data_IF_459764356580
#
_entry.id   IF_459764356580
#
_cell.length_a   1.000
_cell.length_b   1.000
_cell.length_c   1.000
_cell.angle_alpha   90.00
_cell.angle_beta   90.00
_cell.angle_gamma   90.00
#
_symmetry.space_group_name_H-M   'P 1'
#
loop_
_entity.id
_entity.type
_entity.pdbx_description
1 polymer ?
#
# COMPACT_ATOMS: atom_id res chain seq x y z
N UNK A 1 -1.18 -5.18 14.92
CA UNK A 1 -0.94 -6.47 15.21
C UNK A 1 -0.29 -7.01 13.88
N UNK A 2 -1.22 -7.01 12.95
CA UNK A 2 -0.96 -7.14 11.20
C UNK A 2 0.65 -6.33 10.96
N UNK A 3 0.93 -4.80 11.06
CA UNK A 3 2.14 -4.67 10.62
C UNK A 3 3.36 -5.57 11.16
N UNK A 4 3.17 -5.82 12.75
CA UNK A 4 4.06 -6.37 13.27
C UNK A 4 4.62 -8.02 12.56
N UNK A 5 3.62 -8.30 11.89
CA UNK A 5 4.02 -9.83 11.49
C UNK A 5 4.52 -9.92 10.00
N UNK A 6 4.06 -8.38 9.72
CA UNK A 6 5.04 -8.21 8.40
C UNK A 6 6.63 -7.83 8.71
N UNK A 7 7.15 -7.97 10.25
CA UNK A 7 8.51 -7.37 10.94
C UNK A 7 9.59 -6.53 9.91
N UNK A 8 8.36 -5.27 9.76
CA UNK A 8 8.99 -4.09 9.45
C UNK A 8 10.19 -2.84 10.07
N UNK A 9 11.23 -2.66 8.83
CA UNK A 9 12.25 -1.75 9.74
C UNK A 9 11.59 -0.68 9.90
N UNK A 10 11.29 -0.42 11.74
CA UNK A 10 11.66 1.11 12.17
C UNK A 10 12.72 1.71 12.27
N UNK A 11 12.58 2.97 11.40
CA UNK A 11 13.45 3.96 11.23
C UNK A 11 13.48 5.09 12.22
N UNK A 12 12.32 5.08 12.56
CA UNK A 12 11.63 6.63 13.26
C UNK A 12 10.59 6.30 14.32
N UNK A 13 10.79 6.73 15.49
CA UNK A 13 9.61 6.84 16.39
C UNK A 13 9.15 8.00 17.05
N UNK A 14 8.86 8.75 17.18
CA UNK A 14 8.36 10.15 18.07
C UNK A 14 7.65 9.74 19.30
N UNK A 15 6.45 9.19 19.11
CA UNK A 15 5.20 8.43 19.83
C UNK A 15 5.76 8.23 21.38
N UNK A 16 5.26 9.27 22.35
CA UNK A 16 5.24 9.32 23.82
C UNK A 16 4.90 7.91 24.29
N UNK A 17 5.46 7.48 25.33
CA UNK A 17 6.05 6.57 26.16
C UNK A 17 4.40 6.04 26.89
N UNK A 18 3.31 6.92 27.02
CA UNK A 18 2.25 6.95 27.37
C UNK A 18 1.04 7.07 26.44
N UNK A 19 1.38 6.93 25.52
CA UNK A 19 0.60 6.78 24.06
C UNK A 19 0.86 5.13 24.07
N UNK A 20 2.19 4.75 24.09
CA UNK A 20 2.16 3.41 23.71
C UNK A 20 2.11 2.33 24.78
N UNK A 21 2.14 2.93 25.56
CA UNK A 21 1.37 2.00 26.91
C UNK A 21 -0.24 1.94 26.95
N UNK A 22 -0.58 2.57 26.40
CA UNK A 22 -2.16 2.05 26.61
C UNK A 22 -2.35 1.09 24.82
N UNK A 23 -1.62 1.13 24.13
CA UNK A 23 -1.91 0.47 22.71
C UNK A 23 -0.18 -0.56 23.10
N UNK A 24 -0.41 -1.64 23.68
CA UNK A 24 0.66 -2.71 23.24
C UNK A 24 1.29 -3.63 22.59
N UNK A 25 0.05 -3.40 21.26
CA UNK A 25 0.67 -3.89 19.89
C UNK A 25 1.50 -3.04 19.29
N UNK A 26 1.20 -1.72 19.42
CA UNK A 26 2.17 -0.64 19.08
C UNK A 26 3.16 -0.35 20.02
N UNK A 27 3.45 -0.35 20.95
CA UNK A 27 4.87 -0.34 22.04
C UNK A 27 5.09 -2.39 21.15
N UNK A 28 5.08 -2.65 21.34
CA UNK A 28 5.60 -4.18 20.64
C UNK A 28 5.94 -4.31 19.06
N UNK A 29 5.81 -3.02 18.09
CA UNK A 29 6.03 -2.95 17.10
C UNK A 29 7.26 -2.07 17.15
N UNK A 30 6.82 -0.43 17.82
CA UNK A 30 7.70 0.40 18.53
C UNK A 30 9.15 -0.20 18.87
N UNK A 31 9.07 -1.19 19.93
CA UNK A 31 10.29 -2.18 20.36
C UNK A 31 11.03 -3.33 19.39
N UNK A 32 10.55 -3.66 18.14
CA UNK A 32 10.76 -4.65 16.99
C UNK A 32 11.19 -5.86 17.84
N UNK A 33 9.61 -6.03 18.62
CA UNK A 33 9.30 -7.47 19.11
C UNK A 33 9.21 -8.59 17.99
N UNK A 34 10.20 -9.37 17.48
CA UNK A 34 10.44 -10.69 16.57
C UNK A 34 9.70 -11.53 17.22
N UNK A 35 9.69 -11.78 18.36
CA UNK A 35 9.09 -13.47 19.04
C UNK A 35 7.03 -13.26 18.26
N UNK A 36 6.81 -13.82 17.32
CA UNK A 36 5.61 -14.17 16.71
C UNK A 36 5.04 -15.22 17.00
N UNK A 37 4.35 -15.31 18.05
CA UNK A 37 3.43 -16.71 18.22
C UNK A 37 2.34 -16.71 17.35
N UNK A 38 2.32 -18.01 16.87
CA UNK A 38 0.81 -18.23 15.96
C UNK A 38 -0.60 -17.96 16.36
N UNK A 39 -1.68 -17.07 15.00
CA UNK A 39 -1.29 -17.86 13.91
C UNK A 39 -0.32 -16.89 12.86
N UNK A 40 0.48 -17.63 12.38
CA UNK A 40 1.48 -16.61 11.35
C UNK A 40 0.81 -16.16 10.20
N UNK A 41 -0.45 -15.66 10.22
CA UNK A 41 -0.95 -15.06 9.07
C UNK A 41 -1.94 -14.17 10.08
N UNK A 42 -2.29 -12.97 9.54
CA UNK A 42 -3.55 -12.43 10.35
C UNK A 42 -4.42 -11.76 9.13
N UNK A 43 -5.55 -11.35 9.37
CA UNK A 43 -6.69 -10.89 8.87
C UNK A 43 -6.71 -9.67 9.46
N UNK A 44 -7.39 -8.36 9.26
CA UNK A 44 -7.42 -7.09 10.14
C UNK A 44 -8.25 -6.54 9.65
N UNK A 45 -9.47 -6.52 9.50
CA UNK A 45 -10.64 -5.60 8.90
C UNK A 45 -10.81 -4.39 9.75
N UNK A 46 -10.76 -3.07 8.72
CA UNK A 46 -11.21 -1.83 9.82
C UNK A 46 -11.49 -0.95 8.50
N UNK A 47 -12.42 -0.05 8.85
CA UNK A 47 -13.37 1.03 8.40
C UNK A 47 -12.61 2.51 7.71
N UNK A 48 -12.19 3.06 6.76
CA UNK A 48 -11.75 4.54 6.97
C UNK A 48 -12.74 5.17 8.14
N UNK A 49 -12.13 6.47 8.38
CA UNK A 49 -13.03 7.85 8.95
C UNK A 49 -12.87 8.83 7.89
N UNK A 50 -14.28 9.66 7.83
CA UNK A 50 -14.63 10.72 6.62
C UNK A 50 -15.91 10.54 6.15
N UNK A 51 -16.33 11.05 5.14
CA UNK A 51 -17.33 11.31 4.50
C UNK A 51 -17.70 10.78 3.75
N UNK A 52 -16.93 9.31 3.39
CA UNK A 52 -16.87 8.39 2.25
C UNK A 52 -16.48 7.11 3.37
N UNK A 53 -16.77 6.34 3.95
CA UNK A 53 -16.09 5.53 4.75
C UNK A 53 -15.64 4.28 3.72
N UNK A 54 -14.66 4.07 3.63
CA UNK A 54 -14.29 3.25 3.04
C UNK A 54 -13.52 1.35 3.82
N UNK A 55 -14.19 0.62 3.50
CA UNK A 55 -14.14 -0.64 4.15
C UNK A 55 -12.38 -1.23 3.32
N UNK A 56 -11.57 -1.39 4.45
CA UNK A 56 -9.98 -1.60 4.49
C UNK A 56 -9.68 -3.42 5.63
N UNK A 57 -9.30 -3.98 4.54
CA UNK A 57 -8.60 -5.35 4.54
C UNK A 57 -7.33 -5.66 4.90
N UNK A 58 -6.45 -5.70 5.90
CA UNK A 58 -5.01 -5.99 6.06
C UNK A 58 -4.92 -7.85 6.32
N UNK A 59 -3.97 -7.65 5.17
CA UNK A 59 -3.46 -9.06 5.47
C UNK A 59 -1.85 -9.48 5.72
N UNK A 60 -1.71 -10.03 6.56
CA UNK A 60 -0.15 -10.48 7.08
C UNK A 60 0.14 -11.25 6.96
N UNK A 61 1.55 -11.81 6.71
CA UNK A 61 2.43 -13.22 6.48
C UNK A 61 3.10 -12.89 7.67
N UNK A 62 3.61 -14.05 8.42
CA UNK A 62 4.93 -14.01 9.00
C UNK A 62 5.92 -15.11 8.01
N UNK A 63 7.27 -14.74 8.12
CA UNK A 63 8.43 -15.49 7.63
C UNK A 63 8.22 -17.55 7.87
N UNK A 64 8.10 -17.28 8.88
CA UNK A 64 7.58 -19.00 9.50
C UNK A 64 6.25 -19.69 8.96
N UNK A 65 5.61 -19.10 8.22
CA UNK A 65 4.52 -19.28 7.95
C UNK A 65 4.86 -20.06 6.46
N UNK A 66 5.99 -19.65 6.07
CA UNK A 66 5.99 -20.35 4.76
C UNK A 66 5.00 -20.44 3.38
N UNK A 67 3.94 -19.60 3.79
CA UNK A 67 2.89 -19.28 2.51
C UNK A 67 3.36 -18.36 1.70
N UNK A 68 3.34 -18.50 0.13
CA UNK A 68 2.95 -17.34 -0.75
C UNK A 68 1.69 -16.28 -0.64
N UNK A 69 1.65 -14.92 -0.49
CA UNK A 69 1.10 -14.28 -0.31
C UNK A 69 0.04 -13.89 -1.09
N UNK A 70 0.29 -14.28 -2.50
CA UNK A 70 -0.94 -14.25 -3.79
C UNK A 70 -2.15 -15.26 -3.70
N UNK A 71 -1.53 -16.35 -3.56
CA UNK A 71 -2.27 -17.66 -3.60
C UNK A 71 -2.51 -18.18 -2.13
N UNK A 72 -1.92 -18.47 -1.50
CA UNK A 72 -2.21 -18.81 0.09
C UNK A 72 -2.92 -18.08 0.87
N UNK A 73 -2.18 -16.25 0.22
CA UNK A 73 -3.30 -15.91 1.47
C UNK A 73 -4.64 -15.14 0.63
N UNK A 74 -4.18 -14.18 -0.20
CA UNK A 74 -4.90 -13.63 -1.00
C UNK A 74 -6.29 -13.98 -1.59
N UNK A 75 -5.62 -15.04 -2.69
CA UNK A 75 -6.88 -15.41 -3.61
C UNK A 75 -7.83 -16.55 -2.73
N UNK A 76 -7.00 -17.06 -1.44
CA UNK A 76 -8.15 -18.25 -0.33
C UNK A 76 -9.34 -17.32 0.36
N UNK A 77 -8.60 -16.02 1.05
CA UNK A 77 -9.19 -14.94 1.49
C UNK A 77 -10.34 -14.07 0.70
N UNK A 78 -9.95 -13.68 -0.65
CA UNK A 78 -10.69 -13.00 -1.38
C UNK A 78 -11.96 -14.04 -1.88
N UNK A 79 -11.32 -14.99 -2.50
CA UNK A 79 -12.20 -16.38 -2.88
C UNK A 79 -12.83 -15.98 -4.13
N UNK A 80 -11.80 -15.16 -4.63
CA UNK A 80 -12.06 -14.74 -6.66
C UNK A 80 -10.75 -14.85 -7.11
N UNK A 81 -10.98 -14.66 -8.57
CA UNK A 81 -9.97 -14.46 -9.45
C UNK A 81 -9.22 -13.29 -9.15
N UNK A 82 -7.91 -12.93 -9.11
CA UNK A 82 -7.22 -11.41 -8.93
C UNK A 82 -6.21 -11.53 -10.51
N UNK A 83 -6.40 -10.25 -10.78
CA UNK A 83 -5.84 -9.37 -12.11
C UNK A 83 -4.27 -8.58 -11.19
N UNK A 84 -2.84 -9.16 -11.46
CA UNK A 84 -1.71 -9.20 -10.84
C UNK A 84 -0.60 -8.02 -11.23
N UNK A 85 -0.61 -6.58 -11.10
CA UNK A 85 0.39 -5.87 -11.33
C UNK A 85 2.02 -5.99 -10.12
N UNK A 86 2.90 -6.86 -10.92
CA UNK A 86 4.21 -6.89 -10.04
C UNK A 86 5.20 -7.85 -10.60
N UNK A 87 6.79 -7.02 -10.36
CA UNK A 87 7.59 -7.80 -10.67
C UNK A 87 7.88 -9.13 -10.56
N UNK A 88 8.68 -9.99 -11.69
CA UNK A 88 8.47 -11.06 -11.50
C UNK A 88 10.07 -11.92 -11.62
N UNK A 89 9.70 -13.09 -11.31
CA UNK A 89 11.51 -13.92 -10.87
C UNK A 89 11.25 -15.27 -11.95
N UNK A 90 10.24 -15.15 -13.27
CA UNK A 90 10.17 -15.94 -14.10
C UNK A 90 9.56 -17.38 -13.55
N UNK A 91 9.94 -17.83 -12.33
CA UNK A 91 9.28 -18.81 -11.70
C UNK A 91 7.53 -19.33 -11.79
N UNK A 92 7.29 -17.95 -10.87
CA UNK A 92 5.80 -18.34 -11.01
C UNK A 92 5.31 -17.61 -11.84
N UNK A 93 3.86 -18.28 -12.35
CA UNK A 93 3.19 -18.05 -14.13
C UNK A 93 2.26 -17.91 -12.93
N UNK A 94 1.27 -17.52 -14.35
CA UNK A 94 -0.19 -17.23 -14.04
C UNK A 94 -1.06 -18.57 -13.34
N UNK A 95 -1.94 -18.83 -12.21
CA UNK A 95 -2.39 -19.66 -11.73
C UNK A 95 -3.64 -19.98 -11.91
N UNK A 96 -3.98 -20.77 -12.70
CA UNK A 96 -5.65 -21.15 -13.22
C UNK A 96 -6.05 -22.30 -12.63
N UNK A 97 -5.60 -23.58 -11.73
CA UNK A 97 -5.66 -24.43 -11.47
C UNK A 97 -7.12 -24.70 -10.48
N UNK A 98 -7.49 -23.39 -10.12
CA UNK A 98 -8.77 -23.41 -9.40
C UNK A 98 -9.60 -22.82 -10.28
N UNK A 99 -11.20 -23.40 -10.38
CA UNK A 99 -12.01 -22.57 -11.15
C UNK A 99 -12.42 -21.41 -10.29
N UNK A 100 -12.54 -20.32 -10.92
CA UNK A 100 -13.14 -19.43 -10.54
C UNK A 100 -12.05 -18.92 -9.23
N UNK A 101 -10.70 -18.61 -8.90
CA UNK A 101 -10.20 -18.38 -8.46
C UNK A 101 -8.58 -18.64 -8.76
N UNK A 102 -8.32 -17.36 -9.53
CA UNK A 102 -7.38 -17.75 -10.78
C UNK A 102 -6.33 -16.62 -10.51
N UNK A 103 -5.12 -16.64 -10.70
CA UNK A 103 -4.18 -15.08 -10.61
C UNK A 103 -3.92 -14.91 -12.33
N UNK A 104 -4.08 -14.30 -12.95
CA UNK A 104 -3.80 -13.49 -13.77
C UNK A 104 -3.13 -12.44 -13.71
N UNK A 105 -1.64 -12.37 -14.40
CA UNK A 105 -0.69 -11.54 -14.26
C UNK A 105 -0.85 -10.50 -15.71
N UNK A 106 -0.86 -9.27 -15.28
CA UNK A 106 -1.17 -7.81 -15.88
C UNK A 106 0.36 -8.19 -16.96
N UNK A 107 -0.14 -7.94 -18.03
CA UNK A 107 0.98 -7.80 -19.42
C UNK A 107 1.24 -6.49 -19.16
N UNK A 108 2.99 -6.45 -19.99
CA UNK A 108 3.50 -5.19 -19.53
C UNK A 108 4.43 -4.94 -21.16
N UNK A 109 3.93 -3.23 -21.45
CA UNK A 109 3.80 -2.10 -20.87
C UNK A 109 2.13 -1.96 -20.47
N UNK A 110 1.99 -0.95 -19.59
CA UNK A 110 1.00 -0.56 -19.24
C UNK A 110 0.35 1.00 -19.43
N UNK A 111 -0.46 1.74 -19.68
CA UNK A 111 -0.20 3.19 -19.70
C UNK A 111 -1.39 3.89 -18.44
N UNK A 112 -0.73 4.39 -18.13
CA UNK A 112 -1.74 5.13 -17.29
C UNK A 112 -1.95 7.08 -17.70
N UNK A 113 -2.93 7.30 -18.53
CA UNK A 113 -3.24 8.84 -18.71
C UNK A 113 -2.43 9.21 -20.03
N UNK A 114 -1.62 8.12 -20.87
CA UNK A 114 -0.71 8.46 -21.50
C UNK A 114 0.60 8.42 -21.45
N UNK A 115 0.66 8.06 -20.17
CA UNK A 115 2.31 7.64 -19.25
C UNK A 115 2.49 5.89 -19.59
N UNK A 116 3.20 5.76 -20.50
CA UNK A 116 3.62 4.49 -20.44
C UNK A 116 4.48 3.94 -19.14
N UNK A 117 3.76 2.24 -18.38
CA UNK A 117 4.87 2.09 -17.71
C UNK A 117 5.06 0.58 -17.61
N UNK A 118 6.16 0.20 -16.89
CA UNK A 118 7.04 -0.83 -17.41
C UNK A 118 7.33 -1.98 -16.19
N UNK A 119 7.13 -2.89 -16.16
CA UNK A 119 7.89 -3.68 -15.47
C UNK A 119 9.35 -3.86 -14.91
N UNK A 120 10.20 -3.13 -15.36
CA UNK A 120 11.27 -3.01 -15.25
C UNK A 120 11.53 -1.21 -14.89
N UNK A 121 10.82 -0.54 -14.81
CA UNK A 121 10.60 0.92 -14.79
C UNK A 121 9.44 1.40 -13.36
N UNK A 122 8.12 0.56 -12.93
CA UNK A 122 8.00 0.55 -12.22
C UNK A 122 7.73 -0.43 -10.94
N UNK A 123 8.15 -0.21 -9.99
CA UNK A 123 8.43 -0.74 -8.09
C UNK A 123 7.00 -1.33 -7.69
N UNK A 124 5.94 -0.60 -8.32
CA UNK A 124 4.74 -1.22 -7.44
C UNK A 124 3.97 -2.40 -7.83
N UNK A 125 3.47 -2.79 -6.76
CA UNK A 125 2.93 -3.90 -6.67
C UNK A 125 1.50 -3.92 -6.10
N UNK A 126 0.58 -4.21 -6.63
CA UNK A 126 -0.75 -4.54 -6.72
C UNK A 126 -1.64 -5.77 -7.22
N UNK A 127 -2.88 -5.22 -7.01
CA UNK A 127 -3.95 -6.38 -7.79
C UNK A 127 -5.12 -6.41 -7.38
N UNK A 128 -6.76 -6.29 -8.00
CA UNK A 128 -7.42 -6.32 -8.21
C UNK A 128 -8.46 -7.76 -8.47
N UNK A 129 -9.55 -7.29 -7.58
CA UNK A 129 -10.14 -9.21 -8.13
C UNK A 129 -11.34 -9.01 -9.31
N UNK A 130 -11.41 -10.04 -9.67
CA UNK A 130 -12.14 -10.09 -11.06
C UNK A 130 -13.02 -11.77 -11.25
N UNK A 131 -13.63 -11.49 -10.52
CA UNK A 131 -14.87 -10.15 -10.65
C UNK A 131 -14.68 -9.77 -9.14
N UNK A 132 -15.25 -8.38 -9.28
CA UNK A 132 -15.03 -7.35 -8.03
C UNK A 132 -15.05 -6.12 -7.87
N UNK A 133 -15.00 -5.57 -6.65
CA UNK A 133 -14.65 -4.06 -5.79
C UNK A 133 -13.28 -4.05 -5.40
N UNK A 134 -12.55 -5.11 -5.06
CA UNK A 134 -11.11 -4.98 -4.39
C UNK A 134 -10.21 -4.54 -5.01
N UNK A 135 -9.44 -3.68 -4.53
CA UNK A 135 -8.23 -3.04 -5.14
C UNK A 135 -6.92 -3.62 -3.90
N UNK A 136 -5.51 -3.95 -4.04
CA UNK A 136 -5.01 -4.24 -2.75
C UNK A 136 -3.39 -3.83 -3.77
N UNK A 137 -2.32 -3.05 -2.54
CA UNK A 137 -1.32 -2.80 -2.40
C UNK A 137 -0.88 -4.10 -1.71
N UNK A 138 0.17 -4.93 -2.59
CA UNK A 138 1.48 -5.37 -1.92
C UNK A 138 2.51 -5.26 -1.74
N UNK A 139 3.64 -5.32 -0.51
CA UNK A 139 4.88 -5.33 -0.26
C UNK A 139 5.58 -6.22 -1.22
N UNK A 140 5.29 -7.50 -1.24
CA UNK A 140 6.15 -8.39 -2.20
C UNK A 140 5.69 -8.71 -3.61
N UNK A 141 6.57 -8.95 -3.94
CA UNK A 141 6.37 -8.89 -5.63
C UNK A 141 6.08 -10.28 -5.81
N UNK A 142 5.84 -11.02 -7.11
CA UNK A 142 5.44 -12.35 -7.58
C UNK A 142 6.32 -13.36 -7.14
N UNK A 143 7.17 -13.08 -6.29
CA UNK A 143 8.76 -14.18 -6.80
C UNK A 143 8.45 -15.71 -5.65
N UNK A 144 9.09 -16.40 -5.96
CA UNK A 144 8.85 -17.65 -5.38
C UNK A 144 9.97 -17.41 -4.01
N UNK A 145 10.66 -16.74 -4.32
CA UNK A 145 11.34 -16.55 -2.80
C UNK A 145 10.97 -15.58 -2.01
N UNK A 146 9.37 -15.20 -1.63
CA UNK A 146 9.31 -14.45 -0.71
C UNK A 146 8.27 -15.07 0.18
N UNK A 147 8.08 -16.52 0.31
CA UNK A 147 7.94 -17.57 0.90
C UNK A 147 8.59 -17.69 2.04
N UNK A 148 9.88 -17.06 1.88
CA UNK A 148 10.76 -17.42 3.17
C UNK A 148 10.82 -16.12 3.29
N UNK A 149 9.78 -15.28 3.23
CA UNK A 149 10.37 -13.74 3.75
C UNK A 149 8.61 -13.20 4.44
N UNK A 150 8.64 -12.61 5.66
CA UNK A 150 7.20 -11.63 5.89
C UNK A 150 6.48 -10.95 4.53
N UNK A 151 5.40 -10.77 4.49
CA UNK A 151 4.55 -9.64 3.67
C UNK A 151 3.69 -9.58 4.23
N UNK A 152 2.83 -8.47 3.50
CA UNK A 152 1.76 -7.76 3.58
C UNK A 152 0.67 -7.03 2.66
N UNK A 153 -0.57 -7.11 2.75
CA UNK A 153 -1.13 -6.57 1.98
C UNK A 153 -2.22 -5.51 2.08
N UNK A 154 -2.94 -4.14 1.65
CA UNK A 154 -3.54 -3.36 2.14
C UNK A 154 -4.67 -3.19 1.13
N UNK A 155 -5.78 -3.85 1.32
CA UNK A 155 -6.91 -4.25 0.19
C UNK A 155 -8.17 -3.07 0.63
N UNK A 156 -8.28 -2.41 -0.13
CA UNK A 156 -9.86 -1.85 -0.01
C UNK A 156 -10.89 -1.83 -1.05
N UNK A 157 -12.16 -2.10 -0.50
CA UNK A 157 -13.25 -2.81 -1.15
C UNK A 157 -14.13 -1.12 -1.43
N UNK A 158 -13.76 -0.90 -2.87
CA UNK A 158 -14.53 0.51 -3.35
C UNK A 158 -14.15 0.10 -4.89
N UNK A 159 -16.04 0.53 -5.25
CA UNK A 159 -15.74 0.00 -6.52
C UNK A 159 -15.05 1.59 -7.39
N UNK A 160 -15.31 2.26 -7.20
CA UNK A 160 -14.53 3.82 -8.04
C UNK A 160 -12.67 3.33 -7.77
N UNK A 161 -12.21 3.22 -6.66
CA UNK A 161 -10.69 2.76 -7.12
C UNK A 161 -10.55 1.43 -8.11
N UNK A 162 -11.33 0.41 -7.30
CA UNK A 162 -11.35 -0.80 -8.25
C UNK A 162 -11.18 -0.42 -9.96
N UNK A 163 -12.73 0.41 -10.18
CA UNK A 163 -12.42 0.84 -11.25
C UNK A 163 -11.40 2.21 -12.29
N UNK A 164 -10.51 2.19 -11.17
CA UNK A 164 -9.24 3.27 -11.99
C UNK A 164 -8.47 1.76 -12.14
N UNK A 165 -8.00 0.90 -11.62
CA UNK A 165 -7.07 -0.23 -11.74
C UNK A 165 -7.72 -0.89 -12.96
N UNK A 166 -8.70 -1.45 -12.67
CA UNK A 166 -9.31 -2.36 -13.61
C UNK A 166 -9.64 -1.44 -15.41
N UNK A 167 -8.91 -0.13 -15.33
CA UNK A 167 -8.70 0.68 -16.56
C UNK A 167 -7.64 1.43 -16.97
N UNK A 168 -6.77 0.51 -16.25
CA UNK A 168 -5.05 1.14 -16.74
C UNK A 168 -5.03 0.93 -18.14
N UNK A 169 -4.92 1.62 -18.93
CA UNK A 169 -4.32 0.86 -20.22
C UNK A 169 -5.74 1.63 -20.92
N UNK A 170 -6.85 1.89 -20.70
CA UNK A 170 -7.77 2.91 -21.49
C UNK A 170 -7.74 4.44 -20.94
N UNK A 171 -7.42 5.54 -21.49
CA UNK A 171 -7.79 6.77 -21.90
C UNK A 171 -8.66 7.45 -21.08
N UNK A 172 -8.36 8.21 -19.80
CA UNK A 172 -9.57 9.01 -19.14
C UNK A 172 -9.94 8.28 -17.84
N UNK A 173 -9.40 8.08 -17.04
CA UNK A 173 -9.49 7.87 -15.70
C UNK A 173 -8.59 8.00 -14.51
N UNK A 174 -7.53 9.02 -15.20
CA UNK A 174 -6.43 9.15 -14.17
C UNK A 174 -6.25 10.76 -14.75
N UNK A 175 -5.59 11.53 -14.05
CA UNK A 175 -5.62 13.09 -13.41
C UNK A 175 -3.92 13.44 -13.26
N UNK A 176 -3.41 14.19 -14.16
CA UNK A 176 -2.00 14.32 -13.72
C UNK A 176 -1.95 15.61 -12.06
N UNK A 177 -1.17 15.27 -11.23
CA UNK A 177 -1.72 16.24 -10.40
C UNK A 177 -0.96 17.29 -10.80
N UNK A 178 -1.43 18.39 -9.73
CA UNK A 178 -1.33 19.58 -10.06
C UNK A 178 0.27 20.30 -10.13
N UNK A 179 1.14 19.54 -9.30
CA UNK A 179 2.23 20.01 -9.46
C UNK A 179 3.27 18.41 -9.14
N UNK A 180 4.30 18.89 -9.85
CA UNK A 180 5.36 17.57 -9.52
C UNK A 180 5.61 17.23 -8.61
N UNK A 181 5.79 16.07 -8.52
CA UNK A 181 6.12 14.93 -6.85
C UNK A 181 7.17 15.38 -6.40
N UNK A 182 8.39 15.93 -7.21
CA UNK A 182 9.91 17.14 -6.43
C UNK A 182 9.17 18.16 -5.45
N UNK A 183 8.06 18.75 -6.39
CA UNK A 183 7.31 20.12 -5.22
C UNK A 183 7.42 19.98 -3.63
N UNK A 184 7.52 20.98 -2.98
CA UNK A 184 7.31 20.87 -1.70
C UNK A 184 5.48 20.61 -1.35
N UNK A 185 4.95 20.87 -1.88
CA UNK A 185 3.39 21.08 -2.49
C UNK A 185 2.44 21.10 -3.44
N UNK A 186 1.31 21.55 -3.64
CA UNK A 186 0.61 21.42 -5.04
C UNK A 186 0.51 19.96 -5.24
N UNK A 187 0.48 18.62 -4.50
CA UNK A 187 0.03 17.23 -4.67
C UNK A 187 -0.12 16.86 -3.58
N UNK A 188 -0.67 15.35 -3.64
CA UNK A 188 -1.09 14.77 -2.33
C UNK A 188 -0.11 14.16 -1.57
N UNK A 189 0.93 13.87 -1.69
CA UNK A 189 2.49 13.34 -1.33
C UNK A 189 2.68 13.72 0.08
N UNK A 190 2.95 15.41 -0.46
CA UNK A 190 3.67 16.12 0.49
C UNK A 190 2.26 16.64 1.20
N UNK A 191 1.21 16.82 1.34
CA UNK A 191 0.04 16.82 1.97
C UNK A 191 0.14 15.78 2.79
N UNK A 192 0.05 14.46 2.18
CA UNK A 192 -0.39 13.52 3.05
C UNK A 192 0.70 13.32 4.60
N UNK A 193 2.48 13.74 3.44
CA UNK A 193 3.58 13.91 4.67
C UNK A 193 3.20 15.14 5.34
N UNK A 194 2.85 16.43 5.65
CA UNK A 194 3.24 17.24 6.20
C UNK A 194 3.47 17.49 7.95
N UNK A 195 2.96 16.33 8.97
CA UNK A 195 3.54 16.43 10.10
C UNK A 195 4.74 15.42 10.02
N UNK A 196 4.81 14.49 9.18
CA UNK A 196 5.66 13.63 8.96
C UNK A 196 7.21 14.50 8.76
N UNK A 197 7.15 15.58 7.76
CA UNK A 197 8.63 16.18 7.17
C UNK A 197 8.50 17.56 8.02
N UNK A 198 7.30 18.62 8.40
CA UNK A 198 7.67 19.43 9.32
C UNK A 198 7.43 18.62 11.26
N UNK A 199 7.49 20.04 11.53
CA UNK A 199 7.30 19.61 13.31
C UNK A 199 5.57 19.97 13.64
N UNK A 200 5.22 19.11 14.60
CA UNK A 200 4.08 18.74 14.69
C UNK A 200 4.04 18.68 16.22
N UNK A 201 3.26 19.32 17.13
CA UNK A 201 3.29 19.26 18.42
C UNK A 201 2.10 18.22 18.86
N UNK A 202 1.25 18.15 18.46
CA UNK A 202 -0.05 17.13 18.35
C UNK A 202 0.02 15.76 17.77
N UNK A 203 0.64 15.88 16.32
CA UNK A 203 0.93 14.76 15.52
C UNK A 203 2.55 13.77 16.16
N UNK A 204 2.21 12.75 16.20
CA UNK A 204 3.43 12.17 16.09
C UNK A 204 3.19 10.48 15.21
N UNK A 205 4.51 9.95 14.94
CA UNK A 205 4.38 8.78 13.86
C UNK A 205 5.41 7.69 14.00
N UNK A 206 5.21 6.84 13.59
CA UNK A 206 6.07 5.82 13.42
C UNK A 206 6.67 5.71 11.94
N UNK A 207 7.89 5.86 11.64
CA UNK A 207 8.32 5.59 9.85
C UNK A 207 8.92 4.26 9.98
N UNK A 208 8.44 3.35 9.19
CA UNK A 208 8.95 1.91 8.83
C UNK A 208 9.48 2.00 7.08
N UNK A 209 10.21 1.33 6.84
CA UNK A 209 10.82 1.61 5.05
C UNK A 209 12.18 0.51 5.43
N UNK A 210 12.34 -0.49 3.96
CA UNK A 210 12.92 -1.39 4.51
C UNK A 210 14.52 -1.17 3.55
N UNK A 211 14.74 0.14 2.86
CA UNK A 211 15.39 1.07 2.52
C UNK A 211 15.50 2.41 2.44
N UNK A 212 15.45 2.99 4.50
CA UNK A 212 15.33 3.76 4.79
C UNK A 212 16.18 5.15 4.37
N UNK A 213 16.10 6.49 4.33
CA UNK A 213 16.70 7.56 4.03
C UNK A 213 18.09 7.46 5.03
N UNK A 214 19.06 7.88 4.43
CA UNK A 214 20.24 8.11 5.04
C UNK A 214 21.11 6.98 6.45
N UNK A 215 20.40 5.53 6.00
CA UNK A 215 20.66 4.56 6.53
C UNK A 215 21.17 3.50 5.61
N UNK A 216 22.75 3.44 5.40
CA UNK A 216 23.25 2.50 4.74
C UNK A 216 23.33 0.74 5.27
N UNK A 217 23.39 -0.17 4.53
CA UNK A 217 23.68 -1.19 4.85
C UNK A 217 22.31 -1.78 5.40
N UNK A 218 21.41 -1.53 5.63
CA UNK A 218 20.05 -1.91 6.33
C UNK A 218 19.89 -3.50 5.97
N UNK A 219 20.22 -5.02 7.15
CA UNK A 219 19.89 -5.72 6.50
C UNK A 219 18.36 -6.03 6.71
N UNK A 220 17.11 -6.35 6.34
CA UNK A 220 16.06 -6.77 6.27
C UNK A 220 15.25 -7.62 5.47
N UNK A 221 14.69 -8.63 5.63
CA UNK A 221 13.70 -9.68 4.99
C UNK A 221 12.29 -8.95 4.72
N UNK A 222 12.00 -7.54 5.23
CA UNK A 222 10.85 -7.54 5.27
C UNK A 222 10.49 -6.08 3.91
N UNK A 223 10.14 -6.09 2.95
CA UNK A 223 9.72 -4.77 1.95
C UNK A 223 8.59 -4.01 2.35
N UNK A 224 7.98 -3.89 3.58
CA UNK A 224 6.98 -2.81 3.75
C UNK A 224 7.98 -1.46 4.01
N UNK A 225 7.18 -0.62 3.81
CA UNK A 225 7.57 0.81 3.97
C UNK A 225 6.25 1.90 3.66
N UNK A 226 6.44 2.54 4.88
CA UNK A 226 5.08 3.75 5.16
C UNK A 226 5.31 4.16 6.69
N UNK A 227 3.85 5.31 6.74
CA UNK A 227 4.08 5.90 7.92
C UNK A 227 2.82 5.64 9.29
N UNK A 228 3.19 5.58 10.17
CA UNK A 228 1.79 5.60 10.76
C UNK A 228 1.78 7.13 11.96
N UNK A 229 1.18 7.52 12.15
CA UNK A 229 0.73 8.87 12.37
C UNK A 229 -0.65 8.75 13.44
N UNK A 230 -0.37 9.62 14.65
CA UNK A 230 -1.65 9.80 15.76
C UNK A 230 -1.62 11.07 15.90
N UNK A 231 -2.82 11.84 16.31
CA UNK A 231 -2.72 12.84 17.10
C UNK A 231 -3.10 12.31 18.47
N UNK A 232 -2.24 13.06 19.22
CA UNK A 232 -2.13 12.47 20.65
C UNK A 232 -3.14 13.81 21.52
N UNK A 233 -3.93 14.36 20.92
CA UNK A 233 -4.57 15.26 21.90
C UNK A 233 -6.23 14.76 21.61
N UNK A 234 -6.32 14.35 20.45
CA UNK A 234 -7.97 14.09 20.70
C UNK A 234 -8.16 11.95 20.66
N UNK A 235 -9.35 11.60 20.91
CA UNK A 235 -9.66 9.99 21.03
C UNK A 235 -9.34 9.42 19.83
N UNK A 236 -8.60 8.77 19.24
CA UNK A 236 -7.72 8.00 18.51
C UNK A 236 -8.43 8.24 17.03
N UNK A 237 -7.38 9.81 16.43
CA UNK A 237 -7.36 9.75 15.40
C UNK A 237 -5.88 9.54 14.91
N UNK A 238 -6.19 8.64 14.20
CA UNK A 238 -4.57 7.99 13.15
C UNK A 238 -4.84 7.99 11.77
N UNK A 239 -3.85 7.74 11.11
CA UNK A 239 -3.59 7.88 9.67
C UNK A 239 -2.72 6.98 9.44
N UNK A 240 -2.50 6.09 7.92
CA UNK A 240 -1.67 5.27 7.74
C UNK A 240 -1.82 5.06 6.49
N UNK A 241 -0.14 5.63 5.92
CA UNK A 241 0.65 5.27 4.36
C UNK A 241 1.18 4.26 4.24
N UNK A 242 1.01 3.83 3.24
CA UNK A 242 1.86 2.68 2.72
C UNK A 242 2.15 3.19 1.43
N UNK A 243 3.35 2.98 1.19
CA UNK A 243 4.37 2.76 -0.24
C UNK A 243 5.47 2.57 -0.69
N UNK A 244 5.76 2.56 -1.87
CA UNK A 244 6.93 1.63 -2.65
C UNK A 244 8.18 2.14 -2.66
N UNK A 245 8.52 3.62 -2.06
CA UNK A 245 9.50 4.16 -2.08
C UNK A 245 10.35 4.24 -2.09
N UNK A 246 11.94 3.63 -1.76
CA UNK A 246 13.21 3.88 -1.12
C UNK A 246 13.62 5.08 -0.63
N UNK A 247 14.44 5.05 0.32
CA UNK A 247 14.68 6.53 0.96
C UNK A 247 14.06 7.59 1.29
N UNK A 248 13.11 7.44 1.68
CA UNK A 248 11.32 8.07 2.22
C UNK A 248 10.55 7.14 2.87
N UNK A 249 9.57 8.79 3.43
CA UNK A 249 10.02 10.12 3.87
C UNK A 249 11.16 10.22 4.53
N UNK A 250 12.14 11.19 4.88
CA UNK A 250 12.59 11.94 5.56
C UNK A 250 12.14 12.45 6.59
N UNK A 251 11.94 11.65 7.71
CA UNK A 251 11.42 12.65 8.83
C UNK A 251 12.06 13.71 9.82
N UNK A 252 11.26 14.73 9.76
CA UNK A 252 11.61 15.79 10.38
C UNK A 252 12.61 17.30 9.30
N UNK A 253 12.96 16.48 8.31
CA UNK A 253 14.17 17.42 7.30
C UNK A 253 13.47 18.10 5.98
N UNK A 254 12.10 18.02 6.51
CA UNK A 254 11.27 18.73 4.97
C UNK A 254 11.38 17.94 4.33
N UNK A 255 10.19 18.39 3.04
CA UNK A 255 9.73 17.33 1.84
C UNK A 255 10.95 17.14 1.18
N UNK A 256 11.64 15.79 0.67
CA UNK A 256 12.64 15.85 -0.37
C UNK A 256 11.95 14.24 -1.32
N UNK A 257 11.32 14.34 -2.17
CA UNK A 257 11.21 12.72 -2.63
C UNK A 257 12.64 12.47 -3.24
N UNK A 258 13.00 11.21 -3.38
CA UNK A 258 14.52 10.64 -3.51
C UNK A 258 14.54 10.76 -5.16
N UNK A 259 16.18 12.02 -5.50
CA UNK A 259 15.93 11.98 -6.86
C UNK A 259 16.09 10.61 -7.97
N UNK A 260 16.55 9.66 -7.30
CA UNK A 260 16.82 8.53 -8.22
C UNK A 260 16.00 7.56 -8.44
N UNK A 261 14.63 7.77 -7.93
CA UNK A 261 13.11 7.73 -7.68
C UNK A 261 11.98 8.07 -8.86
N UNK A 262 12.75 9.35 -9.31
CA UNK A 262 11.52 10.15 -10.10
C UNK A 262 11.36 9.57 -11.63
N UNK A 263 12.01 8.93 -11.85
CA UNK A 263 11.81 8.02 -13.35
C UNK A 263 11.31 6.79 -12.93
N UNK A 264 10.92 6.38 -11.63
CA UNK A 264 10.28 5.41 -11.61
C UNK A 264 8.50 5.00 -11.25
N UNK A 265 7.89 4.31 -11.46
CA UNK A 265 6.43 4.00 -10.70
C UNK A 265 6.57 3.77 -9.85
N UNK A 266 5.35 4.33 -8.72
CA UNK A 266 5.91 3.81 -7.42
C UNK A 266 3.86 4.12 -7.25
N UNK A 267 3.42 3.46 -6.04
CA UNK A 267 2.29 3.50 -5.64
C UNK A 267 2.47 4.29 -4.15
N UNK A 268 1.76 5.18 -3.83
CA UNK A 268 1.27 5.42 -2.13
C UNK A 268 -0.39 5.51 -1.94
N UNK A 269 -0.47 5.01 -0.79
CA UNK A 269 -2.13 4.90 -0.64
C UNK A 269 -2.38 5.02 0.95
N UNK A 270 -3.29 6.17 1.48
CA UNK A 270 -3.09 6.45 2.86
C UNK A 270 -4.66 6.04 3.10
N UNK A 271 -4.93 5.54 4.19
CA UNK A 271 -5.87 5.56 4.94
C UNK A 271 -5.93 6.13 6.69
N UNK A 272 -6.88 6.70 6.98
CA UNK A 272 -7.45 7.58 7.97
C UNK A 272 -7.81 6.70 8.89
N UNK A 273 -7.57 6.25 10.28
CA UNK A 273 -8.18 4.86 10.76
C UNK A 273 -8.54 5.75 12.69
N UNK A 274 -9.81 5.24 13.01
CA UNK A 274 -10.49 5.69 14.12
C UNK A 274 -11.39 6.96 14.28
N UNK A 275 -12.15 6.63 15.03
CA UNK A 275 -13.33 7.63 14.79
C UNK A 275 -14.28 8.51 15.96
N UNK A 276 -15.23 9.07 15.15
CA UNK A 276 -16.35 10.45 15.55
C UNK A 276 -16.18 11.54 15.94
N UNK A 277 -16.38 12.25 14.45
CA UNK A 277 -16.05 13.62 14.66
C UNK A 277 -14.48 14.60 14.82
N UNK A 278 -14.78 15.37 13.78
CA UNK A 278 -13.97 16.60 13.28
C UNK A 278 -12.16 15.99 12.63
N UNK A 279 -11.39 15.52 12.17
CA UNK A 279 -10.63 16.44 11.32
C UNK A 279 -10.76 16.56 9.94
N UNK A 280 -11.05 17.32 9.13
CA UNK A 280 -11.04 17.37 7.66
C UNK A 280 -9.93 16.80 7.07
N UNK A 281 -9.48 15.28 7.36
CA UNK A 281 -7.77 15.20 6.20
C UNK A 281 -8.72 14.65 5.00
N UNK A 282 -8.82 15.40 4.10
CA UNK A 282 -9.02 14.85 2.66
C UNK A 282 -8.70 13.54 2.35
N UNK A 283 -9.46 12.39 1.84
CA UNK A 283 -8.94 11.14 2.07
C UNK A 283 -7.70 10.95 0.86
N UNK A 284 -6.55 11.13 1.45
CA UNK A 284 -5.58 10.82 0.50
C UNK A 284 -4.97 9.78 0.49
N UNK A 285 -6.06 8.94 -0.79
CA UNK A 285 -5.06 7.96 -1.56
C UNK A 285 -5.46 9.42 -2.79
N UNK A 286 -3.60 9.21 -3.31
CA UNK A 286 -3.70 9.63 -4.75
C UNK A 286 -4.07 8.83 -5.80
N UNK A 287 -5.54 9.11 -5.72
CA UNK A 287 -6.35 8.39 -7.28
C UNK A 287 -7.11 9.65 -7.32
N UNK A 288 -7.19 10.60 -7.75
CA UNK A 288 -7.73 11.95 -8.07
C UNK A 288 -8.78 11.90 -8.87
N UNK A 289 -9.85 11.35 -8.13
CA UNK A 289 -11.61 10.83 -8.93
C UNK A 289 -12.17 12.05 -8.89
N UNK A 290 -12.28 13.51 -9.52
CA UNK A 290 -13.69 14.31 -9.81
C UNK A 290 -14.50 13.66 -11.26
N UNK A 291 -15.78 13.82 -11.03
CA UNK A 291 -16.54 13.49 -12.35
C UNK A 291 -17.75 12.96 -11.73
N UNK A 292 -18.82 13.24 -11.54
CA UNK A 292 -20.10 12.59 -11.45
C UNK A 292 -20.82 11.85 -12.65
N UNK A 293 -20.53 11.77 -13.40
CA UNK A 293 -21.22 11.73 -15.08
C UNK A 293 -20.45 10.29 -16.29
N UNK A 294 -20.26 9.15 -15.96
CA UNK A 294 -20.16 8.53 -17.08
C UNK A 294 -20.51 6.99 -16.69
N UNK A 295 -21.81 7.12 -16.99
CA UNK A 295 -22.51 5.99 -17.56
C UNK A 295 -22.63 5.95 -19.03
N UNK A 296 -21.70 5.59 -19.95
CA UNK A 296 -21.83 4.90 -21.34
C UNK A 296 -20.45 4.74 -21.82
N UNK A 297 -20.40 3.80 -22.14
CA UNK A 297 -18.86 2.99 -23.49
C UNK A 297 -18.00 2.59 -22.42
N UNK A 298 -17.01 1.46 -22.98
CA UNK A 298 -17.34 0.26 -23.58
C UNK A 298 -16.38 -0.18 -22.79
N UNK A 299 -16.46 -1.56 -22.92
CA UNK A 299 -15.28 -2.90 -22.41
C UNK A 299 -13.89 -2.18 -22.98
N UNK A 300 -12.65 -2.46 -22.46
CA UNK A 300 -11.38 -3.02 -23.09
C UNK A 300 -10.53 -2.83 -21.62
N UNK A 301 -10.58 -3.96 -21.07
CA UNK A 301 -9.27 -4.58 -20.42
C UNK A 301 -9.37 -5.99 -19.97
N UNK A 302 -9.50 -7.00 -21.07
CA UNK A 302 -9.60 -8.17 -21.48
C UNK A 302 -8.15 -8.36 -22.39
N UNK A 303 -7.47 -7.72 -22.59
CA UNK A 303 -6.42 -7.86 -24.00
C UNK A 303 -4.93 -7.88 -23.49
N UNK A 304 -4.59 -6.62 -22.07
CA UNK A 304 -3.31 -6.93 -21.42
C UNK A 304 -2.94 -7.92 -20.24
N UNK A 305 -3.80 -8.83 -20.19
CA UNK A 305 -3.43 -9.64 -19.39
C UNK A 305 -2.96 -11.16 -19.77
N UNK A 306 -2.13 -11.72 -19.60
CA UNK A 306 -1.05 -13.11 -19.44
C UNK A 306 -2.21 -14.21 -19.29
N UNK A 307 -2.81 -14.51 -20.05
CA UNK A 307 -3.48 -16.02 -20.28
C UNK A 307 -2.96 -17.01 -19.28
N UNK A 308 -3.54 -17.86 -18.91
CA UNK A 308 -3.26 -18.83 -18.18
C UNK A 308 -2.19 -19.75 -18.82
N UNK A 309 -1.15 -19.69 -18.86
CA UNK A 309 0.26 -20.74 -19.56
C UNK A 309 0.07 -22.38 -19.46
#
# INVERSE_FOLDING_TARGET
MTLRIATPLIYYNDIPDAQMDSRPNLKKLANGESRLTPPLTVTQDTTTTGAQSLKVTIYSKGEKSRYEIYRRVLVKKLKTSIKVWTTRDKTLKSDCRILGRNIKLVASPIDVNGHASSLDSDVSQWLISDPGNKFCAVDKPYHKSQIKEPAMAVCIDDATIFGHFNRIGAAGNWADSPAEVTANNGHSFAKALEHVIGADANNKFISYNNDPPDVPKVKTKSNSKGVLMMDITGTDAAAWIVHTVPGFPKARTGYLFPPAEVQKGHLISLASLGCTKSQAMEPAMAVCIDDATISARFKEIAQNVENCS
#
